data_IF_513023010296
#
_entry.id   IF_513023010296
#
_cell.length_a   1.000
_cell.length_b   1.000
_cell.length_c   1.000
_cell.angle_alpha   90.00
_cell.angle_beta   90.00
_cell.angle_gamma   90.00
#
_symmetry.space_group_name_H-M   'P 1'
#
loop_
_entity.id
_entity.type
_entity.pdbx_description
1 polymer ?
#
# COMPACT_ATOMS: atom_id res chain seq x y z
N UNK A 1 -15.67 3.41 0.27
CA UNK A 1 -15.47 1.91 1.57
C UNK A 1 -16.62 1.65 1.18
N UNK A 2 -16.64 0.00 0.68
CA UNK A 2 -18.26 -1.05 0.70
C UNK A 2 -18.09 -2.32 1.42
N UNK A 3 -19.27 -2.85 1.98
CA UNK A 3 -19.43 -3.88 2.40
C UNK A 3 -20.34 -4.81 1.62
N UNK A 4 -20.30 -5.77 1.46
CA UNK A 4 -21.37 -6.59 0.71
C UNK A 4 -21.29 -8.05 1.06
N UNK A 5 -22.78 -8.62 0.71
CA UNK A 5 -22.93 -9.90 1.65
C UNK A 5 -23.73 -10.84 -0.02
N UNK A 6 -24.29 -12.05 0.31
CA UNK A 6 -24.97 -12.57 -0.49
C UNK A 6 -26.41 -11.69 -1.40
N UNK A 7 -27.34 -10.76 -0.76
CA UNK A 7 -28.14 -9.86 -1.05
C UNK A 7 -27.68 -8.89 -1.20
N UNK A 8 -25.94 -8.48 -1.90
CA UNK A 8 -25.78 -7.08 -1.89
C UNK A 8 -25.20 -6.18 -1.33
N UNK A 9 -24.94 -4.75 -1.41
CA UNK A 9 -23.70 -3.95 -1.23
C UNK A 9 -25.04 -4.04 -0.26
N UNK A 10 -24.29 -3.65 1.47
CA UNK A 10 -24.65 -3.29 2.40
C UNK A 10 -24.40 -1.84 2.55
N UNK A 11 -25.16 -0.79 2.93
CA UNK A 11 -25.26 0.58 3.27
C UNK A 11 -24.80 0.82 4.51
N UNK A 12 -23.40 1.06 4.61
CA UNK A 12 -22.91 1.61 5.81
C UNK A 12 -23.51 3.13 5.81
N UNK A 13 -24.15 3.64 6.64
CA UNK A 13 -25.13 4.78 7.11
C UNK A 13 -23.56 5.97 7.94
N UNK A 14 -23.20 6.64 6.57
CA UNK A 14 -22.42 7.96 7.16
C UNK A 14 -21.13 7.95 7.66
N UNK A 15 -20.29 8.98 7.40
CA UNK A 15 -18.44 9.07 7.59
C UNK A 15 -17.97 8.21 8.52
N UNK A 16 -18.83 8.78 10.00
CA UNK A 16 -18.27 8.54 11.20
C UNK A 16 -18.56 6.60 11.30
N UNK A 17 -19.52 6.14 10.52
CA UNK A 17 -20.05 4.71 10.67
C UNK A 17 -18.81 3.76 9.87
N UNK A 18 -18.24 4.81 8.19
CA UNK A 18 -17.57 3.85 7.56
C UNK A 18 -15.99 4.20 8.50
N UNK A 19 -15.51 5.31 9.36
CA UNK A 19 -14.37 5.16 9.83
C UNK A 19 -14.38 4.40 11.15
N UNK A 20 -15.46 4.19 11.53
CA UNK A 20 -15.55 3.60 12.91
C UNK A 20 -14.80 1.78 12.25
N UNK A 21 -15.68 1.45 11.32
CA UNK A 21 -15.60 0.33 10.34
C UNK A 21 -13.75 0.05 10.35
N UNK A 22 -13.48 1.40 9.42
CA UNK A 22 -11.94 1.85 8.67
C UNK A 22 -11.08 0.84 9.99
N UNK A 23 -11.38 1.36 10.96
CA UNK A 23 -10.54 1.17 12.29
C UNK A 23 -10.13 0.10 12.58
N UNK A 24 -11.23 -0.40 12.82
CA UNK A 24 -11.34 -1.89 13.31
C UNK A 24 -10.98 -2.88 12.52
N UNK A 25 -11.05 -2.57 11.32
CA UNK A 25 -10.88 -3.46 9.85
C UNK A 25 -8.93 -3.53 9.94
N UNK A 26 -8.65 -2.10 10.06
CA UNK A 26 -7.16 -1.75 10.02
C UNK A 26 -6.31 -2.33 11.28
N UNK A 27 -6.95 -2.65 12.31
CA UNK A 27 -6.47 -3.29 13.85
C UNK A 27 -6.17 -4.53 13.41
N UNK A 28 -7.03 -4.84 12.54
CA UNK A 28 -6.87 -6.46 12.11
C UNK A 28 -6.94 -7.52 12.90
N UNK A 29 -8.01 -7.44 14.17
CA UNK A 29 -8.38 -8.58 15.42
C UNK A 29 -7.87 -8.00 16.26
N UNK A 30 -6.83 -7.09 16.54
CA UNK A 30 -6.33 -6.46 17.63
C UNK A 30 -7.28 -5.49 18.25
N UNK A 31 -7.16 -4.99 19.79
CA UNK A 31 -7.92 -3.99 20.42
C UNK A 31 -7.52 -2.46 19.60
N UNK A 32 -8.33 -2.22 18.50
CA UNK A 32 -8.77 -0.45 18.75
C UNK A 32 -8.81 0.21 20.21
N UNK A 33 -7.87 0.89 20.74
CA UNK A 33 -8.35 1.63 22.10
C UNK A 33 -9.85 2.61 21.58
N UNK A 34 -10.00 3.20 22.46
CA UNK A 34 -11.25 4.17 23.00
C UNK A 34 -10.98 5.54 22.29
N UNK A 35 -9.78 6.02 22.99
CA UNK A 35 -8.85 6.79 23.00
C UNK A 35 -8.66 7.33 20.85
N UNK A 36 -7.97 6.08 20.14
CA UNK A 36 -7.90 5.99 18.89
C UNK A 36 -9.06 6.13 18.30
N UNK A 37 -10.16 5.77 18.75
CA UNK A 37 -11.68 6.04 17.73
C UNK A 37 -12.15 7.13 18.03
N UNK A 38 -11.61 7.76 19.10
CA UNK A 38 -12.35 9.61 19.65
C UNK A 38 -11.31 10.28 19.00
N UNK A 39 -9.94 9.58 18.36
CA UNK A 39 -8.87 10.22 17.61
C UNK A 39 -9.58 10.30 16.21
N UNK A 40 -10.00 9.22 16.16
CA UNK A 40 -10.33 8.85 14.09
C UNK A 40 -11.35 9.34 13.84
N UNK A 41 -12.50 9.50 15.15
CA UNK A 41 -13.52 10.43 15.05
C UNK A 41 -14.05 11.39 15.84
N UNK A 42 -13.51 12.56 15.15
CA UNK A 42 -13.87 13.55 15.74
C UNK A 42 -12.26 14.54 16.57
N UNK A 43 -11.42 13.80 16.10
CA UNK A 43 -10.49 14.30 16.44
C UNK A 43 -9.90 14.89 17.75
N UNK A 44 -9.49 16.18 17.98
CA UNK A 44 -9.55 16.92 19.14
C UNK A 44 -10.84 17.62 19.73
N UNK A 45 -12.21 17.37 19.80
CA UNK A 45 -13.57 17.57 19.84
C UNK A 45 -14.35 16.38 20.09
N UNK A 46 -14.06 15.27 20.79
CA UNK A 46 -14.82 14.62 21.02
C UNK A 46 -16.20 14.82 21.77
N UNK A 47 -17.30 14.15 21.61
CA UNK A 47 -18.56 14.55 21.98
C UNK A 47 -18.45 14.02 23.67
N UNK A 48 -19.22 14.65 24.43
CA UNK A 48 -19.15 14.43 26.03
C UNK A 48 -19.99 12.79 26.23
N UNK A 49 -20.34 12.40 25.05
CA UNK A 49 -21.51 11.12 25.47
C UNK A 49 -20.63 10.41 24.06
N UNK A 50 -19.13 10.22 23.94
CA UNK A 50 -18.17 9.49 23.74
C UNK A 50 -18.24 8.02 23.36
N UNK A 51 -18.93 7.57 24.83
CA UNK A 51 -18.90 5.83 25.29
C UNK A 51 -20.08 5.64 24.63
N UNK A 52 -21.34 6.13 24.56
CA UNK A 52 -22.93 6.00 24.26
C UNK A 52 -22.66 6.06 22.84
N UNK A 53 -21.67 7.13 21.85
CA UNK A 53 -21.52 6.91 20.59
C UNK A 53 -21.03 5.78 20.02
N UNK A 54 -20.09 5.30 20.38
CA UNK A 54 -19.05 4.05 20.48
C UNK A 54 -20.02 2.80 20.10
N UNK A 55 -20.54 2.66 21.47
CA UNK A 55 -21.86 1.61 21.64
C UNK A 55 -22.72 1.64 20.50
N UNK A 56 -23.04 2.91 20.10
CA UNK A 56 -24.58 2.49 19.12
C UNK A 56 -23.30 2.34 17.72
N UNK A 57 -22.08 2.83 17.57
CA UNK A 57 -21.63 2.34 16.25
C UNK A 57 -21.07 1.01 16.52
N UNK A 58 -20.75 0.40 17.15
CA UNK A 58 -20.41 -1.02 17.60
C UNK A 58 -21.66 -1.56 17.18
N UNK A 59 -22.87 -1.24 18.10
CA UNK A 59 -24.07 -2.23 17.48
C UNK A 59 -24.90 -2.01 16.39
N UNK A 60 -25.04 -0.83 15.46
CA UNK A 60 -25.26 -0.47 14.09
C UNK A 60 -24.14 -1.66 13.23
N UNK A 61 -23.04 -1.36 13.49
CA UNK A 61 -21.87 -2.68 12.64
C UNK A 61 -22.22 -4.38 13.12
N UNK A 62 -22.47 -4.27 13.76
CA UNK A 62 -23.18 -6.08 14.65
C UNK A 62 -24.62 -6.03 14.04
N UNK A 63 -25.40 -4.89 13.79
CA UNK A 63 -26.78 -5.53 12.80
C UNK A 63 -26.73 -5.41 11.48
N UNK A 64 -25.58 -4.53 11.03
CA UNK A 64 -25.03 -4.36 9.20
C UNK A 64 -24.38 -6.05 8.96
N UNK A 65 -23.40 -6.30 9.81
CA UNK A 65 -22.78 -7.45 9.21
C UNK A 65 -22.73 -9.02 9.48
N UNK A 66 -24.19 -9.01 10.68
CA UNK A 66 -25.01 -10.05 11.05
C UNK A 66 -23.68 -11.18 11.17
N UNK A 67 -24.13 -12.68 11.34
CA UNK A 67 -23.06 -13.46 12.24
C UNK A 67 -21.38 -13.75 12.01
N UNK A 68 -21.09 -12.96 10.67
CA UNK A 68 -20.04 -13.28 9.52
C UNK A 68 -18.84 -12.36 10.04
N UNK A 69 -19.37 -11.36 11.33
CA UNK A 69 -18.34 -10.42 11.46
C UNK A 69 -18.82 -9.84 13.21
N UNK A 70 -17.56 -10.49 14.01
CA UNK A 70 -17.67 -9.95 15.65
C UNK A 70 -16.95 -8.97 15.56
N UNK A 71 -17.75 -7.53 15.83
CA UNK A 71 -17.26 -6.25 16.60
C UNK A 71 -17.46 -7.05 18.52
N UNK A 72 -16.33 -7.04 19.07
CA UNK A 72 -16.62 -7.42 19.86
C UNK A 72 -15.75 -6.31 21.09
N UNK A 73 -16.35 -5.84 22.20
CA UNK A 73 -15.94 -4.89 23.31
C UNK A 73 -14.83 -5.38 24.17
N UNK A 74 -13.93 -4.70 24.18
CA UNK A 74 -12.73 -5.71 25.07
C UNK A 74 -11.73 -4.00 25.67
N UNK A 75 -12.30 -3.96 26.85
CA UNK A 75 -11.96 -3.22 27.63
C UNK A 75 -10.55 -2.53 27.47
N UNK A 76 -9.73 -1.16 27.33
CA UNK A 76 -10.40 -0.25 27.31
C UNK A 76 -10.93 -0.35 25.32
N UNK A 77 -11.45 -0.71 24.81
CA UNK A 77 -11.54 -0.88 23.26
C UNK A 77 -12.27 -1.77 22.55
N UNK A 78 -12.29 -1.82 21.53
CA UNK A 78 -13.19 -2.60 20.36
C UNK A 78 -11.94 -3.38 19.38
N UNK A 79 -12.71 -4.82 19.26
CA UNK A 79 -11.82 -5.33 18.17
C UNK A 79 -12.95 -5.78 17.20
N UNK A 80 -12.29 -6.48 16.30
CA UNK A 80 -13.53 -7.09 14.92
C UNK A 80 -12.55 -8.17 14.58
N UNK A 81 -13.25 -9.11 14.37
CA UNK A 81 -13.08 -10.35 13.97
C UNK A 81 -13.91 -10.88 12.65
N UNK A 82 -13.36 -11.39 11.57
CA UNK A 82 -13.81 -10.99 10.32
C UNK A 82 -14.26 -13.17 10.28
N UNK A 83 -14.15 -13.83 11.06
CA UNK A 83 -14.74 -14.89 11.17
C UNK A 83 -14.79 -15.84 10.06
N UNK A 84 -13.92 -15.56 8.82
CA UNK A 84 -14.18 -16.03 7.50
C UNK A 84 -14.69 -14.91 6.64
N UNK A 85 -15.32 -14.25 6.66
CA UNK A 85 -15.75 -13.49 5.82
C UNK A 85 -14.14 -12.36 5.31
N UNK A 86 -14.22 -12.63 3.28
CA UNK A 86 -12.98 -11.91 2.81
C UNK A 86 -12.93 -10.25 2.96
N UNK A 87 -11.91 -10.07 3.04
CA UNK A 87 -11.48 -8.42 2.91
C UNK A 87 -10.64 -8.26 2.18
N UNK A 88 -10.61 -7.21 1.26
CA UNK A 88 -9.40 -6.72 0.99
C UNK A 88 -7.57 -7.08 1.58
N UNK A 89 -8.07 -5.85 2.71
CA UNK A 89 -6.56 -5.72 3.26
C UNK A 89 -5.98 -7.22 3.64
N UNK A 90 -7.01 -8.06 4.18
CA UNK A 90 -6.24 -8.93 4.80
C UNK A 90 -5.90 -9.97 3.31
N UNK A 91 -6.43 -9.84 2.43
CA UNK A 91 -6.15 -11.05 1.19
C UNK A 91 -4.68 -10.31 0.63
N UNK A 92 -4.75 -8.86 0.60
CA UNK A 92 -3.21 -7.97 -0.11
C UNK A 92 -2.06 -8.30 1.14
N UNK A 93 -2.63 -8.54 2.10
CA UNK A 93 -1.49 -8.28 2.82
C UNK A 93 -1.00 -10.41 2.91
N UNK A 94 -1.94 -11.36 3.00
CA UNK A 94 -1.65 -12.38 2.54
C UNK A 94 -0.67 -12.97 1.59
N UNK A 95 -1.12 -12.40 0.16
CA UNK A 95 -0.53 -12.40 -0.98
C UNK A 95 0.67 -11.79 -1.23
N UNK A 96 0.93 -10.22 -0.30
CA UNK A 96 2.23 -9.87 -0.33
C UNK A 96 3.15 -11.31 0.66
N UNK A 97 2.75 -11.54 1.34
CA UNK A 97 3.31 -12.06 2.00
C UNK A 97 3.90 -13.74 1.45
N UNK A 98 2.95 -14.05 0.76
CA UNK A 98 3.04 -15.07 -0.38
C UNK A 98 3.93 -15.30 -1.56
N UNK A 99 4.03 -13.97 -1.47
CA UNK A 99 4.91 -13.53 -3.28
C UNK A 99 6.27 -12.77 -2.39
N UNK A 100 6.19 -12.52 -0.99
CA UNK A 100 7.69 -12.32 -0.27
C UNK A 100 8.73 -13.51 -0.24
N UNK A 101 7.90 -14.53 0.46
CA UNK A 101 8.44 -16.31 0.54
C UNK A 101 8.85 -16.70 -0.66
N UNK A 102 7.94 -16.97 -1.70
CA UNK A 102 8.10 -17.17 -3.37
C UNK A 102 9.45 -16.56 -3.85
N UNK A 103 9.60 -15.42 -3.26
CA UNK A 103 10.89 -14.30 -3.89
C UNK A 103 12.12 -14.53 -3.03
N UNK A 104 12.00 -15.21 -1.92
CA UNK A 104 13.16 -15.36 -1.30
C UNK A 104 13.61 -17.15 -1.27
N UNK A 105 12.77 -17.89 -1.51
CA UNK A 105 12.89 -19.72 -2.42
C UNK A 105 13.40 -18.90 -3.48
N UNK A 106 13.51 -18.07 -4.27
CA UNK A 106 13.85 -17.74 -5.37
C UNK A 106 12.84 -18.02 -6.68
N UNK A 107 11.42 -18.46 -6.53
CA UNK A 107 10.47 -18.73 -7.52
C UNK A 107 10.03 -17.48 -8.01
N UNK A 108 10.79 -16.88 -8.47
CA UNK A 108 10.71 -15.35 -8.78
C UNK A 108 9.01 -15.20 -9.87
N UNK A 109 8.94 -16.26 -10.37
CA UNK A 109 7.90 -16.49 -11.30
C UNK A 109 6.29 -16.62 -10.56
N UNK A 110 6.46 -17.40 -9.32
CA UNK A 110 5.11 -17.01 -8.50
C UNK A 110 5.18 -15.92 -8.18
N UNK A 111 6.29 -15.22 -7.21
CA UNK A 111 6.12 -14.02 -6.86
C UNK A 111 5.50 -13.32 -7.33
N UNK A 112 6.35 -12.97 -8.59
CA UNK A 112 5.43 -11.93 -9.54
C UNK A 112 3.86 -11.66 -10.10
N UNK A 113 3.35 -13.46 -9.39
CA UNK A 113 2.22 -13.88 -10.10
C UNK A 113 1.26 -13.24 -8.71
N UNK A 114 1.82 -13.40 -7.64
CA UNK A 114 1.07 -13.31 -5.93
C UNK A 114 1.28 -11.85 -5.77
N UNK A 115 2.12 -10.79 -6.09
CA UNK A 115 2.50 -9.66 -6.05
C UNK A 115 1.22 -8.66 -7.17
N UNK A 116 1.13 -9.11 -8.41
CA UNK A 116 0.01 -8.64 -9.07
C UNK A 116 -1.72 -8.77 -8.88
N UNK A 117 -1.74 -10.09 -8.09
CA UNK A 117 -2.68 -10.52 -7.36
C UNK A 117 -3.42 -9.48 -6.01
N UNK A 118 -1.95 -9.58 -5.20
CA UNK A 118 -2.35 -8.23 -4.34
C UNK A 118 -2.81 -7.24 -4.88
N UNK A 119 -1.93 -6.34 -6.09
CA UNK A 119 -1.71 -4.91 -6.24
C UNK A 119 -3.44 -5.73 -7.22
N UNK A 120 -4.08 -6.37 -7.94
CA UNK A 120 -5.14 -6.44 -8.05
C UNK A 120 -6.52 -6.03 -7.26
N UNK A 121 -6.49 -6.16 -6.42
CA UNK A 121 -7.04 -5.62 -5.24
C UNK A 121 -7.59 -4.62 -4.99
N UNK A 122 -6.65 -3.17 -5.26
CA UNK A 122 -6.67 -1.83 -4.96
C UNK A 122 -7.83 -1.50 -6.06
N UNK A 123 -8.83 -0.71 -5.59
CA UNK A 123 -9.66 -0.07 -6.57
C UNK A 123 -9.41 1.51 -6.75
N UNK A 124 -8.78 1.71 -6.26
CA UNK A 124 -8.22 3.46 -5.91
C UNK A 124 -7.44 4.01 -4.45
N UNK A 125 -7.56 5.08 -4.44
CA UNK A 125 -6.42 5.15 -2.97
C UNK A 125 -6.89 4.59 -2.01
N UNK A 126 -6.23 4.38 -0.85
CA UNK A 126 -6.48 3.47 0.56
C UNK A 126 -7.80 4.44 1.22
N UNK A 127 -9.08 3.41 1.22
CA UNK A 127 -10.09 4.13 2.30
C UNK A 127 -11.14 5.36 1.80
N UNK A 128 -10.77 5.20 0.44
CA UNK A 128 -11.75 6.20 -0.53
C UNK A 128 -13.15 5.79 -0.65
N UNK A 129 -14.10 6.89 -1.02
CA UNK A 129 -15.32 6.96 -0.54
C UNK A 129 -15.84 6.87 0.67
N UNK A 130 -15.65 7.73 1.57
CA UNK A 130 -16.24 8.33 2.54
C UNK A 130 -15.94 7.71 4.09
N UNK A 131 -14.48 7.30 4.03
CA UNK A 131 -14.16 7.77 5.58
C UNK A 131 -13.79 8.72 6.13
N UNK A 132 -13.58 9.34 7.32
CA UNK A 132 -13.39 10.92 7.72
C UNK A 132 -11.96 11.04 7.39
N UNK A 133 -11.12 12.13 6.96
CA UNK A 133 -10.01 12.69 6.58
C UNK A 133 -8.75 12.25 8.02
N UNK A 134 -9.48 11.88 9.02
CA UNK A 134 -8.78 12.04 10.17
C UNK A 134 -8.29 10.82 10.63
N UNK A 135 -8.76 9.68 9.41
CA UNK A 135 -7.72 8.52 9.38
C UNK A 135 -7.00 8.37 8.11
N UNK A 136 -6.31 9.61 7.96
CA UNK A 136 -5.69 9.67 6.58
C UNK A 136 -4.16 9.28 6.79
N UNK A 137 -3.41 9.12 8.34
CA UNK A 137 -2.34 8.62 8.56
C UNK A 137 -2.28 6.92 7.97
N UNK A 138 -3.53 6.16 8.79
CA UNK A 138 -3.72 4.97 8.34
C UNK A 138 -3.57 4.50 7.05
N UNK A 139 -4.55 5.59 6.02
CA UNK A 139 -4.48 5.44 4.70
C UNK A 139 -3.43 5.54 4.18
N UNK A 140 -2.69 6.50 4.72
CA UNK A 140 -0.74 6.74 3.94
C UNK A 140 -0.26 5.76 4.05
N UNK A 141 -0.41 4.79 5.58
CA UNK A 141 0.51 3.85 5.70
C UNK A 141 -0.03 2.47 4.54
N UNK A 142 -1.34 2.32 4.15
CA UNK A 142 -1.64 1.11 3.71
C UNK A 142 -0.98 1.74 2.30
N UNK A 143 -1.39 3.25 1.53
CA UNK A 143 -0.13 3.76 0.15
C UNK A 143 0.92 3.04 -0.09
N UNK A 144 1.53 3.46 1.32
CA UNK A 144 3.30 3.24 1.24
C UNK A 144 3.78 1.49 1.19
N UNK A 145 2.36 0.61 2.05
CA UNK A 145 2.23 -0.65 1.81
C UNK A 145 2.61 -1.24 0.25
N UNK A 146 1.06 -0.65 -0.51
CA UNK A 146 0.79 -0.86 -1.78
C UNK A 146 1.94 -0.35 -2.79
N UNK A 147 2.99 0.78 -2.33
CA UNK A 147 4.18 1.41 -3.44
C UNK A 147 5.12 0.26 -3.14
N UNK A 148 5.76 -0.25 -2.08
CA UNK A 148 6.58 -1.45 -1.57
C UNK A 148 6.40 -2.28 -2.25
N UNK A 149 5.01 -2.88 -2.41
CA UNK A 149 4.62 -4.21 -3.32
C UNK A 149 4.46 -4.05 -4.70
N UNK A 150 4.20 -2.72 -5.12
CA UNK A 150 4.49 -2.24 -6.54
C UNK A 150 6.47 -2.52 -6.92
N UNK A 151 6.88 -1.80 -6.17
CA UNK A 151 8.83 -2.09 -5.92
C UNK A 151 8.94 -3.33 -6.47
N UNK A 152 8.67 -4.03 -5.25
CA UNK A 152 8.56 -5.79 -5.11
C UNK A 152 8.53 -6.62 -6.45
N UNK A 153 7.50 -6.15 -6.76
CA UNK A 153 6.78 -6.46 -8.30
C UNK A 153 7.82 -6.37 -9.45
N UNK A 154 8.06 -4.94 -9.93
CA UNK A 154 8.89 -4.70 -10.58
C UNK A 154 10.43 -5.16 -10.66
N UNK A 155 11.18 -5.25 -9.44
CA UNK A 155 12.28 -5.94 -9.03
C UNK A 155 11.86 -7.21 -9.75
N UNK A 156 10.96 -7.57 -9.41
CA UNK A 156 10.97 -9.23 -9.68
C UNK A 156 10.57 -9.72 -11.13
N UNK A 157 9.99 -9.19 -11.60
CA UNK A 157 9.76 -9.34 -13.02
C UNK A 157 10.97 -8.62 -13.87
N UNK A 158 12.15 -7.63 -13.44
CA UNK A 158 13.37 -7.29 -13.94
C UNK A 158 14.43 -8.87 -13.74
N UNK A 159 14.05 -9.08 -12.44
CA UNK A 159 14.62 -10.64 -12.41
C UNK A 159 14.38 -11.77 -13.20
N UNK A 160 12.94 -11.51 -13.18
CA UNK A 160 12.66 -12.53 -14.86
C UNK A 160 12.99 -12.06 -15.97
N UNK A 161 13.66 -11.08 -16.99
CA UNK A 161 14.36 -10.65 -17.75
C UNK A 161 13.25 -9.92 -18.48
N UNK A 162 12.13 -9.25 -17.65
CA UNK A 162 10.62 -8.38 -18.47
C UNK A 162 11.27 -6.85 -18.28
N UNK A 163 12.16 -6.47 -18.08
CA UNK A 163 12.71 -5.51 -17.67
C UNK A 163 11.84 -4.16 -19.04
N UNK A 164 12.22 -4.97 -20.44
CA UNK A 164 11.75 -3.70 -21.22
C UNK A 164 10.54 -3.83 -21.55
N UNK A 165 9.92 -4.94 -20.93
CA UNK A 165 7.83 -4.81 -20.90
C UNK A 165 7.42 -3.67 -19.96
N UNK A 166 8.22 -3.46 -18.92
CA UNK A 166 7.93 -2.66 -17.93
C UNK A 166 8.35 -1.17 -18.36
N UNK A 167 8.74 -0.59 -19.62
CA UNK A 167 9.26 0.72 -19.89
C UNK A 167 7.89 1.58 -19.40
N UNK A 168 7.10 1.35 -20.36
CA UNK A 168 5.87 2.13 -20.19
C UNK A 168 5.46 2.41 -18.81
N UNK A 169 5.23 1.49 -18.14
CA UNK A 169 4.41 1.54 -16.53
C UNK A 169 5.32 2.28 -15.62
N UNK A 170 7.07 1.82 -15.79
CA UNK A 170 8.13 2.67 -15.26
C UNK A 170 7.62 3.78 -15.27
N UNK A 171 7.72 4.47 -16.68
CA UNK A 171 7.94 6.12 -17.07
C UNK A 171 6.90 6.44 -16.51
N UNK A 172 5.16 6.02 -15.82
CA UNK A 172 4.49 6.39 -15.40
C UNK A 172 4.63 6.91 -14.11
N UNK A 173 4.91 5.78 -13.38
CA UNK A 173 5.17 5.69 -12.13
C UNK A 173 6.61 6.81 -11.65
N UNK A 174 7.22 6.80 -12.84
CA UNK A 174 8.41 7.62 -12.82
C UNK A 174 8.08 9.80 -12.10
N UNK A 175 7.13 9.45 -13.17
CA UNK A 175 5.99 10.58 -13.17
C UNK A 175 5.38 10.65 -11.95
N UNK A 176 4.82 9.68 -11.84
CA UNK A 176 3.98 10.37 -10.17
C UNK A 176 4.90 10.71 -8.89
N UNK A 177 5.48 9.71 -8.97
CA UNK A 177 6.97 9.77 -7.93
C UNK A 177 8.24 10.13 -8.38
N UNK A 178 8.46 11.11 -8.65
CA UNK A 178 9.38 11.78 -9.19
C UNK A 178 10.64 11.23 -8.42
N UNK A 179 10.52 11.83 -6.57
CA UNK A 179 11.36 11.29 -5.83
C UNK A 179 11.85 9.83 -5.02
N UNK A 180 10.99 9.03 -6.11
CA UNK A 180 10.66 7.44 -5.44
C UNK A 180 12.47 6.64 -6.59
N UNK A 181 13.45 6.58 -5.62
CA UNK A 181 14.82 6.40 -6.30
C UNK A 181 14.98 5.00 -7.14
N UNK A 182 14.06 4.00 -6.38
CA UNK A 182 13.59 2.77 -7.06
C UNK A 182 13.23 2.32 -8.73
N UNK A 183 11.84 3.09 -8.04
CA UNK A 183 11.43 3.65 -9.99
C UNK A 183 12.40 3.81 -10.58
N UNK A 184 12.93 4.79 -10.05
CA UNK A 184 14.08 5.57 -10.86
C UNK A 184 15.08 4.70 -11.67
N UNK A 185 15.79 3.66 -10.71
CA UNK A 185 16.38 2.64 -10.52
C UNK A 185 16.14 1.74 -11.97
N UNK A 186 15.03 1.33 -11.25
CA UNK A 186 14.22 0.06 -12.24
C UNK A 186 14.33 1.17 -13.61
N UNK A 187 13.80 1.82 -13.88
CA UNK A 187 13.51 2.47 -15.34
C UNK A 187 15.04 2.58 -16.06
N UNK A 188 16.16 2.88 -15.29
CA UNK A 188 17.08 3.44 -16.02
C UNK A 188 17.93 1.61 -16.12
N UNK A 189 17.96 0.77 -15.09
CA UNK A 189 18.04 -0.74 -15.66
C UNK A 189 17.41 -1.37 -16.89
N UNK A 190 15.84 -1.11 -17.46
CA UNK A 190 14.60 -1.18 -18.47
C UNK A 190 15.84 -0.37 -19.76
N UNK A 191 15.87 0.64 -19.32
CA UNK A 191 16.17 1.14 -20.75
C UNK A 191 17.97 1.32 -21.36
N UNK A 192 18.78 0.62 -20.01
CA UNK A 192 19.76 0.07 -20.42
C UNK A 192 19.78 -1.54 -21.57
N UNK A 193 18.95 -2.20 -21.04
CA UNK A 193 18.38 -3.56 -21.34
C UNK A 193 18.27 -3.41 -22.64
N UNK A 194 17.45 -2.09 -23.05
CA UNK A 194 16.84 -2.12 -24.33
C UNK A 194 17.81 -1.23 -25.11
N UNK A 195 19.27 -1.60 -24.84
CA UNK A 195 19.67 -0.78 -25.03
C UNK A 195 19.77 0.83 -25.50
N UNK A 196 19.46 1.39 -24.72
CA UNK A 196 18.86 2.73 -24.51
C UNK A 196 19.74 3.76 -23.26
N UNK A 197 20.67 3.81 -23.61
CA UNK A 197 22.36 3.79 -22.43
C UNK A 197 22.46 5.00 -22.12
N UNK A 198 22.01 5.95 -23.17
CA UNK A 198 21.84 7.75 -23.26
C UNK A 198 20.61 7.67 -22.11
N UNK A 199 19.68 7.27 -22.76
CA UNK A 199 18.42 7.81 -21.70
C UNK A 199 18.46 7.00 -20.29
N UNK A 200 18.92 6.00 -20.03
CA UNK A 200 19.23 5.35 -19.04
C UNK A 200 20.26 6.76 -18.14
N UNK A 201 21.34 7.13 -18.28
CA UNK A 201 22.16 7.91 -18.04
C UNK A 201 21.17 9.14 -17.77
N UNK A 202 20.62 9.66 -18.96
CA UNK A 202 19.98 11.08 -17.94
C UNK A 202 18.37 10.81 -17.08
N UNK A 203 18.07 9.84 -16.94
CA UNK A 203 17.40 9.14 -15.69
C UNK A 203 18.10 9.82 -14.42
N UNK A 204 19.06 9.31 -14.58
CA UNK A 204 19.88 10.21 -13.30
C UNK A 204 20.27 11.12 -12.33
N UNK A 205 20.78 12.16 -14.05
CA UNK A 205 20.75 13.27 -14.16
C UNK A 205 19.16 14.29 -13.61
N UNK A 206 18.16 14.09 -14.20
CA UNK A 206 16.36 14.51 -13.81
C UNK A 206 16.94 14.11 -12.51
N UNK A 207 17.26 12.98 -11.80
CA UNK A 207 16.80 12.76 -10.58
C UNK A 207 17.65 13.30 -9.49
N UNK A 208 18.88 13.65 -9.98
CA UNK A 208 19.81 14.38 -9.29
C UNK A 208 19.20 15.65 -9.28
N UNK A 209 19.08 17.00 -9.75
CA UNK A 209 18.39 17.54 -10.34
C UNK A 209 17.23 17.68 -8.91
N UNK A 210 16.44 17.47 -9.18
CA UNK A 210 15.24 17.09 -8.60
C UNK A 210 15.46 16.83 -7.16
N UNK A 211 16.29 16.04 -6.71
CA UNK A 211 16.49 16.01 -4.97
C UNK A 211 17.35 17.04 -5.06
N UNK A 212 18.61 17.59 -6.09
CA UNK A 212 19.15 18.81 -5.01
C UNK A 212 18.55 20.16 -5.04
N UNK A 213 16.97 20.31 -6.04
CA UNK A 213 16.38 21.02 -5.98
C UNK A 213 14.96 21.27 -4.96
N UNK A 214 14.45 19.87 -4.67
CA UNK A 214 13.68 19.66 -3.59
C UNK A 214 13.90 19.80 -2.32
N UNK A 215 15.17 18.80 -1.85
CA UNK A 215 15.45 18.69 -0.95
C UNK A 215 16.97 18.62 -0.60
N UNK A 216 17.87 19.31 -1.12
CA UNK A 216 19.29 19.62 -1.36
C UNK A 216 20.22 18.63 -1.00
N UNK A 217 19.97 17.49 -1.28
CA UNK A 217 20.38 16.35 -1.63
C UNK A 217 21.14 15.30 -3.03
N UNK A 218 22.12 14.50 -2.91
CA UNK A 218 22.11 13.68 -3.97
C UNK A 218 21.49 12.98 -3.93
N UNK A 219 21.57 12.03 -4.86
CA UNK A 219 20.94 10.32 -5.18
C UNK A 219 21.58 9.52 -4.55
N UNK A 220 21.23 8.49 -3.62
CA UNK A 220 21.69 7.42 -2.97
C UNK A 220 22.52 6.58 -3.47
N UNK A 221 23.61 6.21 -2.66
CA UNK A 221 24.82 4.79 -3.19
C UNK A 221 23.80 3.67 -3.65
N UNK A 222 22.57 3.41 -3.68
CA UNK A 222 21.82 2.50 -4.90
C UNK A 222 22.24 3.21 -6.35
N UNK A 223 21.64 4.14 -6.55
CA UNK A 223 21.42 4.77 -7.88
C UNK A 223 22.59 5.19 -8.19
N UNK A 224 23.30 5.72 -7.23
CA UNK A 224 24.67 6.39 -8.25
C UNK A 224 25.58 4.71 -8.09
N UNK A 225 25.69 3.77 -7.86
CA UNK A 225 25.95 2.11 -8.03
C UNK A 225 25.43 2.22 -9.61
N UNK A 226 24.07 2.20 -9.61
CA UNK A 226 23.69 1.75 -10.97
C UNK A 226 23.88 2.93 -12.27
N UNK A 227 24.14 4.22 -11.39
CA UNK A 227 24.82 4.80 -12.79
C UNK A 227 25.97 4.60 -13.07
N UNK A 228 27.18 4.20 -12.46
CA UNK A 228 28.60 3.70 -12.61
C UNK A 228 28.83 2.50 -13.22
N UNK A 229 27.96 1.55 -12.84
CA UNK A 229 27.94 0.66 -13.95
C UNK A 229 27.26 0.40 -15.02
N UNK A 230 26.36 1.69 -15.36
CA UNK A 230 25.47 2.13 -16.84
C UNK A 230 27.11 2.50 -17.65
N UNK A 231 27.66 3.38 -17.55
CA UNK A 231 28.78 3.83 -17.39
C UNK A 231 30.11 3.06 -17.95
N UNK A 232 30.19 2.09 -16.97
CA UNK A 232 31.48 1.07 -17.26
C UNK A 232 30.84 0.30 -18.71
N UNK A 233 29.33 0.18 -18.67
CA UNK A 233 29.38 -1.12 -19.74
C UNK A 233 28.85 -2.23 -18.54
N UNK A 234 29.06 -2.38 -17.29
CA UNK A 234 28.28 -3.65 -16.87
C UNK A 234 27.02 -3.14 -15.84
N UNK A 235 25.58 -4.10 -15.83
CA UNK A 235 24.54 -4.19 -15.04
C UNK A 235 25.73 -4.14 -13.54
N UNK A 236 25.38 -3.47 -12.12
CA UNK A 236 25.48 -4.42 -11.06
C UNK A 236 24.88 -5.36 -11.02
N UNK A 237 25.16 -6.99 -10.53
CA UNK A 237 24.85 -7.65 -10.02
C UNK A 237 23.99 -7.38 -8.82
N UNK A 238 22.74 -7.63 -8.75
CA UNK A 238 22.02 -7.11 -8.05
C UNK A 238 22.08 -6.53 -6.23
N UNK A 239 21.53 -5.29 -5.91
CA UNK A 239 22.08 -4.66 -4.90
C UNK A 239 21.11 -5.52 -4.31
N UNK A 240 21.41 -6.20 -3.11
CA UNK A 240 21.14 -7.69 -2.11
C UNK A 240 20.86 -6.59 -0.75
#
# INVERSE_FOLDING_TARGET
>A
MEAWHSGGEIRLDGTKQRTFLASLLLGQGRIVHDARLAEHLWGTNPPSTLDAQLYTYASRLRSYLGGHVRVVRRAPGYSLHTDGAWTDIVEFEKQRRRADAARDEGHYAAAAAAYRDALALWRGPALAGGADPLISAEAAALEEARLAVLERRIETEIALGRAVELLSELRSLVSCHPLHEGFRASLMTALYGANRQSEALLEYDKMRRILQDELGVYPGPGLSRLFQGILAGELPEKVA
#
